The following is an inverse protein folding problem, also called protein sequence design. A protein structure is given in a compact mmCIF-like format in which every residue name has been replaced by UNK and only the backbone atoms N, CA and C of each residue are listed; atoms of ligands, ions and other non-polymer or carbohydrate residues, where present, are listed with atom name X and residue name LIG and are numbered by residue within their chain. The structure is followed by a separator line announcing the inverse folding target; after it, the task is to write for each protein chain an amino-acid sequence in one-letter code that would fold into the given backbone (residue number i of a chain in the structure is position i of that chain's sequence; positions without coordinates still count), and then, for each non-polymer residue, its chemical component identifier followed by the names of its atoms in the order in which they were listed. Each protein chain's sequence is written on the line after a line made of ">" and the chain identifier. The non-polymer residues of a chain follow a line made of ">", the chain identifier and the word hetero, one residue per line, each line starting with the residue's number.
data_IF_515251096945
#
_entry.id   IF_515251096945
#
_cell.length_a   1.000
_cell.length_b   1.000
_cell.length_c   1.000
_cell.angle_alpha   90.00
_cell.angle_beta   90.00
_cell.angle_gamma   90.00
#
_symmetry.space_group_name_H-M   'P 1'
#
loop_
_entity.id
_entity.type
_entity.pdbx_description
1 polymer ?
#
# COMPACT_ATOMS: atom_id res chain seq x y z
N UNK A 1 23.22 4.49 19.09
CA UNK A 1 22.53 5.32 18.20
C UNK A 1 21.48 4.59 18.41
N UNK A 2 20.29 5.09 18.27
CA UNK A 2 18.75 4.40 18.03
C UNK A 2 19.53 3.76 16.44
N UNK A 3 18.21 2.43 16.65
CA UNK A 3 18.11 1.80 15.30
C UNK A 3 16.88 2.70 14.11
N UNK A 4 17.59 2.63 13.47
CA UNK A 4 17.13 3.35 11.87
C UNK A 4 15.57 2.56 11.94
N UNK A 5 14.73 3.56 11.64
CA UNK A 5 13.43 2.82 11.81
C UNK A 5 12.67 3.02 10.25
N UNK A 6 12.52 1.82 9.43
CA UNK A 6 12.18 2.23 8.38
C UNK A 6 11.00 1.68 7.78
N UNK A 7 10.20 2.39 7.24
CA UNK A 7 8.54 1.83 6.54
C UNK A 7 9.10 1.17 5.69
N UNK A 8 8.29 0.32 4.80
CA UNK A 8 8.34 -0.25 3.96
C UNK A 8 7.21 -0.45 3.04
N UNK A 9 6.77 0.09 1.66
CA UNK A 9 5.73 -0.50 1.17
C UNK A 9 5.65 -1.34 0.01
N UNK A 10 5.33 -2.14 -0.26
CA UNK A 10 5.57 -3.00 -1.11
C UNK A 10 4.29 -2.78 -2.21
N UNK A 11 5.01 -2.79 -3.53
CA UNK A 11 3.96 -2.57 -5.12
C UNK A 11 3.59 -4.05 -4.98
N UNK A 12 2.59 -4.44 -6.35
CA UNK A 12 2.22 -5.49 -6.43
C UNK A 12 3.18 -6.27 -7.12
N UNK A 13 4.46 -5.86 -7.12
CA UNK A 13 5.76 -7.08 -7.88
C UNK A 13 6.06 -7.89 -7.36
N UNK A 14 6.27 -6.90 -5.62
CA UNK A 14 6.27 -7.95 -4.48
C UNK A 14 5.37 -9.32 -3.95
N UNK A 15 4.31 -9.04 -4.35
CA UNK A 15 3.34 -10.09 -4.08
C UNK A 15 2.84 -10.46 -5.34
N UNK A 16 3.00 -10.69 -6.81
CA UNK A 16 2.54 -11.07 -7.61
C UNK A 16 0.73 -11.03 -7.75
N UNK A 17 0.30 -12.12 -8.44
CA UNK A 17 -1.20 -11.28 -9.11
C UNK A 17 -2.06 -13.02 -8.58
N UNK A 18 -1.84 -14.29 -8.86
CA UNK A 18 -2.11 -15.05 -8.83
C UNK A 18 -1.53 -16.16 -6.84
N UNK A 19 -1.94 -17.10 -6.78
CA UNK A 19 -1.78 -17.61 -5.95
C UNK A 19 0.01 -18.30 -6.18
N UNK A 20 0.03 -18.74 -7.17
CA UNK A 20 1.53 -19.26 -7.43
C UNK A 20 2.72 -18.17 -7.63
N UNK A 21 1.97 -17.04 -8.18
CA UNK A 21 2.92 -16.12 -8.15
C UNK A 21 3.47 -15.01 -6.55
N UNK A 22 2.56 -15.35 -6.04
CA UNK A 22 2.35 -14.83 -4.98
C UNK A 22 3.55 -15.64 -4.46
N UNK A 23 3.09 -16.89 -3.79
CA UNK A 23 4.38 -17.67 -3.02
C UNK A 23 5.66 -17.67 -3.79
N UNK A 24 5.79 -17.46 -4.74
CA UNK A 24 6.83 -16.90 -6.04
C UNK A 24 7.75 -15.29 -4.95
N UNK A 25 6.74 -14.81 -5.44
CA UNK A 25 7.10 -13.24 -5.22
C UNK A 25 7.63 -12.85 -3.47
N UNK A 26 7.01 -13.30 -2.68
CA UNK A 26 6.86 -13.25 -1.37
C UNK A 26 8.37 -13.97 -0.84
N UNK A 27 9.01 -14.76 -1.50
CA UNK A 27 9.96 -15.88 -0.95
C UNK A 27 11.16 -14.43 -1.50
N UNK A 28 11.29 -13.77 -2.58
CA UNK A 28 12.26 -12.72 -3.08
C UNK A 28 12.21 -11.49 -2.11
N UNK A 29 10.82 -11.09 -2.11
CA UNK A 29 10.35 -10.27 -1.11
C UNK A 29 11.08 -10.62 0.38
N UNK A 30 11.01 -11.16 0.99
CA UNK A 30 11.73 -11.91 2.32
C UNK A 30 12.97 -11.68 2.30
N UNK A 31 14.08 -12.47 1.20
CA UNK A 31 15.71 -11.56 1.19
C UNK A 31 15.03 -10.30 1.32
N UNK A 32 14.84 -9.46 0.81
CA UNK A 32 14.59 -8.31 0.17
C UNK A 32 14.88 -7.72 1.81
N UNK A 33 13.71 -7.70 2.36
CA UNK A 33 13.42 -7.46 4.37
C UNK A 33 14.57 -8.02 4.95
N UNK A 34 14.88 -8.89 4.73
CA UNK A 34 15.83 -10.00 5.96
C UNK A 34 17.48 -9.02 5.62
N UNK A 35 17.77 -8.43 4.40
CA UNK A 35 18.94 -7.87 3.85
C UNK A 35 18.44 -6.32 5.17
N UNK A 36 17.35 -6.15 5.17
CA UNK A 36 17.16 -4.54 6.41
C UNK A 36 17.48 -5.27 7.41
N UNK A 37 16.68 -6.25 7.71
CA UNK A 37 16.83 -6.58 9.44
C UNK A 37 18.37 -6.64 9.96
N UNK A 38 19.12 -7.43 8.77
CA UNK A 38 20.76 -8.09 9.09
C UNK A 38 21.08 -6.51 9.40
N UNK A 39 21.06 -5.05 8.31
CA UNK A 39 21.80 -3.87 8.41
C UNK A 39 21.19 -3.19 9.93
N UNK A 40 20.80 -3.89 10.53
CA UNK A 40 20.47 -3.87 11.94
C UNK A 40 18.82 -2.75 12.22
N UNK A 41 18.21 -2.86 11.03
CA UNK A 41 17.34 -1.76 10.95
C UNK A 41 16.00 -2.05 11.86
N UNK A 42 14.98 -0.98 12.06
CA UNK A 42 13.26 -1.64 12.78
C UNK A 42 12.35 -1.25 11.42
N UNK A 43 12.36 -2.67 11.10
CA UNK A 43 11.11 -2.88 10.06
C UNK A 43 9.74 -2.84 10.03
N UNK A 44 8.72 -1.87 9.66
CA UNK A 44 7.77 -2.56 9.40
C UNK A 44 7.10 -1.65 8.21
N UNK A 45 6.45 -2.94 7.76
CA UNK A 45 6.07 -3.38 6.28
C UNK A 45 4.59 -2.78 6.01
N UNK A 46 4.34 -2.43 5.18
CA UNK A 46 3.09 -2.44 4.59
C UNK A 46 2.84 -2.60 3.10
N UNK A 47 1.81 -3.08 2.20
CA UNK A 47 1.28 -3.97 1.17
C UNK A 47 0.56 -3.67 0.09
N UNK A 48 0.74 -3.27 -0.83
CA UNK A 48 -0.84 -3.59 -1.92
C UNK A 48 -1.75 -4.70 -1.74
N UNK A 49 -2.63 -4.59 -1.93
CA UNK A 49 -3.51 -5.95 -2.30
C UNK A 49 -4.70 -5.98 -3.44
N UNK A 50 -4.17 -5.39 -4.71
CA UNK A 50 -5.07 -5.06 -5.55
C UNK A 50 -5.56 -6.26 -6.26
N UNK A 51 -4.99 -6.99 -7.22
CA UNK A 51 -5.06 -8.13 -7.55
C UNK A 51 -6.00 -8.82 -6.20
N UNK A 52 -5.26 -9.26 -5.08
CA UNK A 52 -6.08 -10.04 -3.99
C UNK A 52 -7.45 -10.19 -3.79
N UNK A 53 -7.81 -8.12 -3.05
CA UNK A 53 -8.94 -8.10 -3.04
C UNK A 53 -10.27 -8.24 -4.37
N UNK A 54 -9.31 -8.24 -5.17
CA UNK A 54 -10.09 -7.99 -6.70
C UNK A 54 -10.78 -9.65 -6.85
N UNK A 55 -9.75 -10.96 -6.65
CA UNK A 55 -10.03 -11.98 -6.92
C UNK A 55 -10.90 -12.59 -5.62
N UNK A 56 -10.80 -12.12 -4.14
CA UNK A 56 -11.66 -12.21 -3.61
C UNK A 56 -13.26 -11.44 -3.44
N UNK A 57 -12.98 -10.21 -3.40
CA UNK A 57 -14.41 -10.02 -3.73
C UNK A 57 -14.98 -10.53 -4.86
N UNK A 58 -14.65 -10.52 -6.06
CA UNK A 58 -15.46 -11.45 -7.25
C UNK A 58 -15.70 -12.81 -6.90
N UNK A 59 -14.67 -13.79 -5.97
CA UNK A 59 -15.53 -14.76 -4.99
C UNK A 59 -16.66 -14.71 -4.27
N UNK A 60 -16.66 -13.87 -3.64
CA UNK A 60 -17.56 -13.69 -2.70
C UNK A 60 -18.81 -12.89 -3.40
N UNK A 61 -18.42 -12.28 -4.25
CA UNK A 61 -19.85 -11.67 -5.04
C UNK A 61 -20.58 -12.88 -5.79
N UNK A 62 -19.94 -13.75 -6.50
CA UNK A 62 -20.65 -15.00 -7.01
C UNK A 62 -21.43 -16.43 -5.56
N UNK A 63 -20.08 -15.91 -4.34
CA UNK A 63 -20.94 -16.55 -3.84
C UNK A 63 -22.09 -16.39 -3.34
N UNK A 64 -22.58 -14.86 -3.15
CA UNK A 64 -23.61 -14.04 -2.56
C UNK A 64 -24.80 -14.41 -3.89
N UNK A 65 -24.71 -14.20 -5.02
CA UNK A 65 -25.37 -14.62 -6.02
C UNK A 65 -26.18 -16.23 -5.75
N UNK A 66 -25.41 -17.33 -5.62
CA UNK A 66 -25.68 -18.78 -5.19
C UNK A 66 -26.86 -18.52 -3.70
N UNK A 67 -26.70 -17.71 -2.55
CA UNK A 67 -27.08 -18.26 -1.48
C UNK A 67 -27.88 -16.32 -1.05
N UNK A 68 -29.15 -16.82 -1.55
CA UNK A 68 -30.22 -15.35 -1.09
C UNK A 68 -30.23 -14.82 0.29
N UNK A 69 -29.94 -16.01 1.16
CA UNK A 69 -30.19 -15.35 2.34
C UNK A 69 -28.79 -14.99 3.18
N UNK A 70 -27.89 -14.64 2.47
CA UNK A 70 -26.66 -14.08 2.59
C UNK A 70 -26.50 -12.71 1.88
N UNK A 71 -26.04 -11.52 3.10
CA UNK A 71 -25.79 -10.16 2.34
C UNK A 71 -24.33 -10.40 1.67
N UNK A 72 -24.05 -9.53 0.48
CA UNK A 72 -23.13 -8.95 -0.57
C UNK A 72 -21.93 -9.02 0.94
N UNK A 73 -20.78 -9.07 0.66
CA UNK A 73 -20.01 -8.72 1.02
C UNK A 73 -19.36 -7.52 1.11
N UNK A 74 -19.42 -6.69 2.09
CA UNK A 74 -18.98 -5.17 1.72
C UNK A 74 -17.21 -5.15 1.66
N UNK A 75 -16.79 -3.82 0.75
CA UNK A 75 -15.41 -3.76 0.46
C UNK A 75 -14.38 -4.18 1.49
N UNK A 76 -14.96 -3.45 2.40
CA UNK A 76 -14.32 -3.53 3.96
C UNK A 76 -14.13 -4.64 4.60
N UNK A 77 -15.16 -5.68 4.37
CA UNK A 77 -14.47 -7.07 4.59
C UNK A 77 -13.39 -7.97 4.00
N UNK A 78 -13.72 -7.59 2.22
CA UNK A 78 -13.10 -8.32 1.33
C UNK A 78 -11.70 -7.86 1.31
N UNK A 79 -11.38 -6.26 2.13
CA UNK A 79 -10.00 -6.09 2.50
C UNK A 79 -9.14 -6.65 3.49
N UNK A 80 -10.16 -6.84 5.03
CA UNK A 80 -10.12 -7.40 5.82
C UNK A 80 -9.21 -9.02 5.41
N UNK A 81 -10.00 -9.95 4.81
CA UNK A 81 -9.78 -10.95 4.43
C UNK A 81 -7.84 -10.72 3.69
N UNK A 82 -7.99 -9.79 2.14
CA UNK A 82 -7.09 -9.57 1.78
C UNK A 82 -5.78 -9.54 2.82
N UNK A 83 -5.76 -8.78 4.19
CA UNK A 83 -4.76 -8.35 4.59
C UNK A 83 -4.28 -9.47 5.76
N UNK A 84 -5.43 -10.57 6.00
CA UNK A 84 -4.96 -11.95 6.61
C UNK A 84 -4.51 -13.20 5.36
N UNK A 85 -5.12 -13.32 4.11
CA UNK A 85 -4.29 -13.62 3.17
C UNK A 85 -2.66 -13.61 2.60
N UNK A 86 -2.69 -11.96 2.66
CA UNK A 86 -1.03 -11.40 2.17
C UNK A 86 0.06 -11.49 3.62
N UNK A 87 -0.61 -11.00 4.54
CA UNK A 87 0.13 -10.79 5.71
C UNK A 87 0.72 -12.54 6.55
N UNK A 88 -0.35 -13.60 6.12
CA UNK A 88 -0.03 -14.75 6.59
C UNK A 88 1.28 -15.50 5.39
N UNK A 89 0.95 -14.95 3.98
CA UNK A 89 2.08 -15.67 3.40
C UNK A 89 3.40 -14.65 3.73
N UNK A 90 3.56 -13.56 3.65
CA UNK A 90 4.77 -12.42 3.85
C UNK A 90 5.10 -13.25 5.41
N UNK A 91 4.64 -13.03 6.38
CA UNK A 91 5.02 -13.76 7.58
C UNK A 91 5.45 -14.34 7.98
N UNK A 92 5.17 -15.84 6.63
CA UNK A 92 6.26 -16.73 7.05
C UNK A 92 7.14 -17.07 5.90
N UNK A 93 7.00 -16.19 5.23
CA UNK A 93 8.12 -16.14 4.38
C UNK A 93 9.63 -15.61 4.53
N UNK A 94 9.30 -14.27 5.39
CA UNK A 94 10.05 -13.43 6.14
C UNK A 94 10.45 -14.40 7.07
N UNK A 95 9.79 -15.06 7.84
CA UNK A 95 10.32 -16.05 9.27
C UNK A 95 11.34 -16.70 9.05
N UNK A 96 10.46 -17.25 7.77
CA UNK A 96 11.65 -18.08 7.29
C UNK A 96 12.94 -18.59 6.82
N UNK A 97 13.10 -17.02 6.07
CA UNK A 97 14.14 -16.14 5.56
C UNK A 97 15.32 -15.68 6.99
N UNK A 98 14.45 -15.68 7.59
CA UNK A 98 15.22 -14.70 8.94
C UNK A 98 15.73 -16.11 9.43
N UNK A 99 15.45 -16.83 9.84
CA UNK A 99 15.76 -18.38 10.66
C UNK A 99 16.77 -18.74 9.60
N UNK A 100 16.59 -18.82 8.00
CA UNK A 100 17.68 -19.58 7.57
C UNK A 100 19.35 -18.55 7.90
N UNK A 101 18.85 -17.40 8.34
CA UNK A 101 20.13 -16.76 8.51
C UNK A 101 20.45 -16.33 9.83
N UNK A 102 20.05 -17.26 10.56
CA UNK A 102 20.22 -17.33 12.26
C UNK A 102 19.32 -16.12 12.66
N UNK A 103 18.61 -15.63 12.54
CA UNK A 103 17.84 -14.17 12.59
C UNK A 103 16.73 -14.93 13.56
N UNK A 104 16.60 -14.71 15.19
CA UNK A 104 15.21 -14.97 15.69
C UNK A 104 14.25 -14.12 15.92
N UNK A 105 14.33 -12.98 15.00
CA UNK A 105 13.70 -11.86 15.38
C UNK A 105 12.10 -12.22 14.98
N UNK A 106 10.82 -12.26 16.07
CA UNK A 106 9.46 -12.32 15.53
C UNK A 106 9.17 -11.59 14.18
N UNK A 107 7.98 -11.63 13.43
CA UNK A 107 7.23 -11.31 12.52
C UNK A 107 5.60 -11.39 12.85
N UNK A 108 5.13 -10.38 12.56
CA UNK A 108 3.74 -10.13 12.98
C UNK A 108 3.07 -9.44 12.19
N UNK A 109 1.42 -9.94 11.77
CA UNK A 109 0.66 -9.46 10.48
C UNK A 109 -0.39 -9.02 12.15
N UNK A 110 -0.66 -7.46 11.98
CA UNK A 110 -1.48 -6.55 12.40
C UNK A 110 -3.32 -6.70 11.22
N UNK A 111 -4.30 -6.97 11.46
CA UNK A 111 -4.94 -6.58 10.82
C UNK A 111 -5.54 -4.91 11.28
N UNK A 112 -5.67 -4.11 10.62
CA UNK A 112 -4.85 -2.69 10.46
C UNK A 112 -6.55 -1.75 9.94
N UNK A 113 -7.43 -1.05 10.72
CA UNK A 113 -8.16 -0.04 10.15
C UNK A 113 -7.43 1.02 10.14
N UNK A 114 -8.09 1.84 8.75
CA UNK A 114 -7.64 3.31 8.73
C UNK A 114 -8.48 4.12 8.66
N UNK A 115 -9.08 5.31 9.78
CA UNK A 115 -9.38 5.93 9.77
C UNK A 115 -9.83 6.71 8.14
N UNK A 116 -10.62 7.30 7.77
CA UNK A 116 -10.75 8.29 6.45
C UNK A 116 -11.90 9.45 6.95
N UNK A 117 -11.78 10.64 6.45
CA UNK A 117 -12.96 11.27 6.67
C UNK A 117 -13.96 11.58 5.75
N UNK A 118 -15.80 11.38 6.83
CA UNK A 118 -16.75 11.10 6.19
C UNK A 118 -16.97 12.19 4.84
N UNK A 119 -16.05 13.32 5.08
CA UNK A 119 -16.26 14.58 3.95
C UNK A 119 -14.89 14.62 3.19
N UNK A 120 -14.42 13.63 2.79
CA UNK A 120 -13.77 14.04 1.51
C UNK A 120 -13.72 14.21 0.35
N UNK A 121 -13.69 14.87 -0.30
CA UNK A 121 -13.97 15.47 -1.52
C UNK A 121 -14.11 14.15 -2.82
N UNK A 122 -12.98 12.78 -2.57
CA UNK A 122 -12.88 12.06 -2.92
C UNK A 122 -14.30 10.78 -2.78
N UNK A 123 -15.05 11.31 -2.34
CA UNK A 123 -16.76 10.72 -2.15
C UNK A 123 -17.58 11.31 -3.36
N UNK A 124 -16.68 12.59 -3.72
CA UNK A 124 -17.98 12.97 -4.80
C UNK A 124 -17.14 12.54 -6.12
N UNK A 125 -16.10 12.67 -6.35
CA UNK A 125 -15.58 12.13 -7.17
C UNK A 125 -14.69 10.76 -6.70
N UNK A 126 -15.10 9.58 -7.21
CA UNK A 126 -14.68 8.63 -7.30
C UNK A 126 -13.61 7.93 -8.68
N UNK A 127 -12.17 7.82 -7.86
CA UNK A 127 -11.14 7.89 -9.22
C UNK A 127 -10.61 6.20 -9.22
N UNK A 128 -10.61 5.74 -7.84
CA UNK A 128 -10.72 4.59 -8.60
C UNK A 128 -10.21 3.50 -8.74
N UNK A 129 -10.17 2.69 -9.68
CA UNK A 129 -10.83 1.57 -11.01
C UNK A 129 -10.75 0.28 -10.10
N UNK A 130 -11.49 -0.29 -9.65
CA UNK A 130 -11.18 -1.72 -9.11
C UNK A 130 -12.11 -2.97 -9.83
N UNK A 131 -11.64 -4.34 -9.53
CA UNK A 131 -12.56 -5.43 -9.68
C UNK A 131 -12.40 -5.67 -11.58
N UNK A 132 -13.00 -6.86 -12.01
CA UNK A 132 -13.47 -7.55 -13.01
C UNK A 132 -14.06 -7.00 -14.34
N UNK A 133 -13.47 -6.80 -15.03
CA UNK A 133 -14.47 -6.34 -16.47
C UNK A 133 -15.73 -6.93 -16.22
N UNK A 134 -16.86 -6.26 -16.43
CA UNK A 134 -18.14 -6.48 -16.54
C UNK A 134 -18.79 -5.98 -17.86
N UNK A 135 -20.01 -6.80 -17.86
CA UNK A 135 -20.94 -6.59 -19.26
C UNK A 135 -21.78 -5.37 -18.43
N UNK A 136 -22.31 -4.98 -19.57
CA UNK A 136 -23.59 -3.59 -19.15
C UNK A 136 -24.64 -4.02 -18.14
N UNK A 137 -25.36 -5.35 -18.22
CA UNK A 137 -26.41 -5.98 -17.37
C UNK A 137 -25.26 -6.09 -16.11
N UNK A 138 -24.20 -6.52 -15.85
CA UNK A 138 -23.61 -6.66 -14.96
C UNK A 138 -23.42 -5.10 -14.40
N UNK A 139 -23.17 -3.89 -14.90
CA UNK A 139 -23.08 -2.80 -14.41
C UNK A 139 -24.00 -2.34 -14.13
N UNK A 140 -25.18 -1.98 -14.81
CA UNK A 140 -26.63 -1.55 -14.70
C UNK A 140 -26.84 -2.08 -12.87
N UNK A 141 -26.58 -3.55 -12.73
CA UNK A 141 -26.86 -4.16 -11.48
C UNK A 141 -26.13 -4.05 -10.10
N UNK A 142 -24.87 -3.52 -10.89
CA UNK A 142 -24.06 -2.88 -9.58
C UNK A 142 -24.47 -1.15 -9.36
N UNK A 143 -24.88 -0.64 -10.29
CA UNK A 143 -25.41 0.74 -10.67
C UNK A 143 -27.02 0.79 -9.30
N UNK A 144 -27.66 -0.23 -9.58
CA UNK A 144 -28.85 -0.48 -8.44
C UNK A 144 -28.92 -0.91 -7.13
N UNK A 145 -27.49 -1.42 -6.83
CA UNK A 145 -26.76 -1.31 -5.20
C UNK A 145 -26.23 -0.34 -4.79
N UNK A 146 -26.68 1.43 -5.88
CA UNK A 146 -25.79 1.95 -5.17
C UNK A 146 -23.98 2.14 -5.15
N UNK A 147 -23.87 1.17 -6.17
CA UNK A 147 -22.08 1.30 -6.49
C UNK A 147 -21.50 2.00 -7.76
N UNK A 148 -20.86 2.90 -7.79
CA UNK A 148 -20.26 3.40 -9.58
C UNK A 148 -19.64 3.13 -10.25
N UNK A 149 -20.01 2.54 -11.33
CA UNK A 149 -19.34 2.04 -12.93
C UNK A 149 -18.77 2.90 -13.46
N UNK A 150 -17.58 2.54 -14.01
CA UNK A 150 -16.84 3.38 -14.94
C UNK A 150 -16.41 2.39 -16.24
N UNK A 151 -16.82 3.15 -17.43
CA UNK A 151 -16.60 2.75 -18.71
C UNK A 151 -14.77 2.34 -18.79
N UNK A 152 -14.70 1.07 -19.54
CA UNK A 152 -13.35 0.51 -20.00
C UNK A 152 -12.96 0.16 -21.28
N UNK A 153 -11.66 -0.21 -21.60
CA UNK A 153 -11.74 -0.78 -22.71
C UNK A 153 -11.90 -2.29 -22.41
N UNK A 154 -12.83 -2.96 -23.57
CA UNK A 154 -13.59 -4.04 -23.41
C UNK A 154 -14.81 -4.35 -22.49
N UNK A 155 -15.88 -2.95 -21.88
CA UNK A 155 -16.81 -2.96 -20.89
C UNK A 155 -16.46 -2.16 -19.70
N UNK A 156 -16.95 -2.05 -18.29
CA UNK A 156 -17.19 -1.76 -17.43
C UNK A 156 -16.49 -2.17 -15.99
N UNK A 157 -16.02 -1.35 -15.31
CA UNK A 157 -15.41 -1.81 -14.26
C UNK A 157 -16.14 -1.12 -12.97
N UNK A 158 -16.18 -1.70 -11.62
CA UNK A 158 -16.48 -0.31 -10.80
C UNK A 158 -15.75 0.51 -9.90
N UNK A 159 -15.91 1.82 -9.85
CA UNK A 159 -15.29 2.86 -9.46
C UNK A 159 -15.34 3.54 -8.14
N UNK A 160 -14.48 3.85 -6.88
CA UNK A 160 -14.37 3.88 -5.91
C UNK A 160 -13.72 4.69 -5.11
N UNK A 161 -14.40 5.78 -4.38
CA UNK A 161 -13.37 6.43 -3.59
C UNK A 161 -12.03 6.23 -2.88
N UNK A 162 -10.91 6.71 -3.34
CA UNK A 162 -9.84 6.85 -2.42
C UNK A 162 -9.61 7.99 -1.69
N UNK A 163 -10.39 8.13 -0.26
CA UNK A 163 -10.10 9.12 0.60
C UNK A 163 -8.34 9.07 1.27
N UNK A 164 -8.35 10.20 1.33
CA UNK A 164 -6.61 10.01 2.30
C UNK A 164 -7.00 9.41 3.68
N UNK A 165 -5.84 8.98 4.02
CA UNK A 165 -6.00 8.37 5.61
C UNK A 165 -5.42 9.66 6.54
N UNK A 166 -6.43 9.76 7.19
CA UNK A 166 -6.45 10.47 8.66
C UNK A 166 -5.31 9.23 9.81
N UNK A 167 -5.78 8.67 10.42
CA UNK A 167 -5.56 8.15 11.45
C UNK A 167 -5.07 6.35 11.59
N UNK A 168 -4.33 6.01 12.10
CA UNK A 168 -4.20 4.03 11.45
C UNK A 168 -5.10 3.78 13.63
N UNK A 169 -6.11 2.92 13.43
CA UNK A 169 -6.56 2.57 14.58
C UNK A 169 -5.73 1.24 15.56
N UNK A 170 -4.56 0.76 14.68
CA UNK A 170 -4.07 -0.47 15.82
C UNK A 170 -2.47 0.44 15.96
N UNK A 171 -2.50 1.77 15.72
CA UNK A 171 -1.28 2.37 15.71
C UNK A 171 -0.17 2.41 17.09
N UNK A 172 -0.72 2.13 17.86
CA UNK A 172 0.14 1.60 19.30
C UNK A 172 0.29 0.43 19.67
N UNK A 173 -0.43 -0.61 19.14
CA UNK A 173 -0.35 -2.07 19.02
C UNK A 173 1.14 -1.93 17.88
N UNK A 174 0.93 -1.78 16.74
CA UNK A 174 2.47 -1.20 15.44
C UNK A 174 3.27 -0.78 16.21
N UNK A 175 3.55 0.39 17.21
CA UNK A 175 4.53 0.80 17.24
C UNK A 175 5.35 0.04 18.91
N UNK A 176 4.16 -0.67 19.59
CA UNK A 176 4.65 -1.78 20.63
C UNK A 176 5.61 -2.54 20.33
N UNK A 177 5.27 -3.11 19.28
CA UNK A 177 5.74 -4.15 18.41
C UNK A 177 7.10 -3.75 17.68
N UNK A 178 6.99 -3.08 17.21
CA UNK A 178 8.01 -2.41 16.54
C UNK A 178 9.11 -2.12 16.99
N UNK A 179 8.56 -1.07 18.31
CA UNK A 179 9.69 -0.89 19.49
C UNK A 179 10.48 -2.08 19.97
N UNK A 180 9.60 -3.03 20.32
CA UNK A 180 10.34 -4.47 20.55
C UNK A 180 11.04 -5.07 19.62
N UNK A 181 10.94 -4.39 18.61
CA UNK A 181 12.48 -5.21 17.76
C UNK A 181 11.94 -6.18 16.47
N UNK A 182 10.28 -6.52 16.87
CA UNK A 182 9.82 -7.33 15.21
C UNK A 182 9.84 -6.57 14.72
N UNK A 183 9.27 -7.53 13.52
CA UNK A 183 9.42 -6.93 11.81
C UNK A 183 7.41 -7.24 11.95
N UNK A 184 7.11 -5.96 11.57
CA UNK A 184 5.21 -5.92 11.74
C UNK A 184 4.91 -5.54 10.40
N UNK A 185 3.66 -6.49 10.16
CA UNK A 185 2.85 -5.99 9.01
C UNK A 185 2.01 -5.32 9.20
N UNK A 186 1.32 -4.60 8.45
CA UNK A 186 0.58 -3.60 8.93
C UNK A 186 -0.07 -2.65 8.11
N UNK A 187 -1.60 -2.27 7.61
CA UNK A 187 -2.15 -1.68 6.87
C UNK A 187 -1.78 -2.11 5.35
N UNK A 188 -2.13 -3.23 5.31
CA UNK A 188 -2.09 -4.11 4.16
C UNK A 188 -3.54 -3.51 3.40
N UNK A 189 -3.20 -3.28 2.30
CA UNK A 189 -3.90 -2.40 1.30
C UNK A 189 -4.50 -1.16 1.42
N UNK A 190 -3.69 -0.45 2.09
CA UNK A 190 -3.70 0.82 2.66
C UNK A 190 -4.16 1.05 3.95
N UNK A 191 -5.09 -0.23 4.18
CA UNK A 191 -5.62 -0.57 5.34
C UNK A 191 -7.17 -0.89 5.28
N UNK A 192 -8.34 -1.33 6.07
CA UNK A 192 -9.77 -1.34 6.10
C UNK A 192 -10.17 0.19 6.38
N UNK A 193 -10.68 0.90 5.30
CA UNK A 193 -11.11 2.21 5.39
C UNK A 193 -12.52 2.10 6.28
N UNK A 194 -12.41 2.88 7.37
CA UNK A 194 -13.50 3.03 8.58
C UNK A 194 -14.00 4.39 8.76
N UNK A 195 -15.16 5.02 9.44
CA UNK A 195 -15.90 5.97 9.45
C UNK A 195 -15.30 5.73 11.26
N UNK A 196 -15.26 7.11 11.85
CA UNK A 196 -15.10 7.21 13.05
C UNK A 196 -16.31 8.00 13.56
N UNK A 197 -17.42 8.05 14.06
CA UNK A 197 -18.50 8.24 14.77
C UNK A 197 -18.40 8.47 15.89
N UNK A 198 -17.73 9.24 16.81
CA UNK A 198 -17.42 9.05 18.66
C UNK A 198 -16.57 7.96 18.77
N UNK A 199 -17.12 6.76 19.56
CA UNK A 199 -16.72 5.46 19.43
C UNK A 199 -16.98 4.42 18.85
N UNK A 200 -17.68 4.33 17.87
CA UNK A 200 -18.02 3.95 16.64
C UNK A 200 -16.88 3.64 15.62
N UNK A 201 -16.92 2.59 14.93
CA UNK A 201 -16.07 2.52 13.81
C UNK A 201 -17.03 1.93 13.38
N UNK A 202 -16.74 2.38 11.82
CA UNK A 202 -18.40 1.61 10.65
C UNK A 202 -17.26 1.41 9.26
N UNK A 203 -17.57 0.18 8.46
CA UNK A 203 -16.34 0.29 7.48
C UNK A 203 -16.97 0.86 6.39
N UNK A 204 -16.03 1.85 5.61
CA UNK A 204 -16.40 2.59 4.50
C UNK A 204 -16.54 1.85 2.86
N UNK A 205 -17.12 1.84 2.04
CA UNK A 205 -16.83 1.49 0.57
C UNK A 205 -15.80 2.50 0.05
N UNK A 206 -15.04 2.39 0.47
CA UNK A 206 -13.37 2.78 -0.12
C UNK A 206 -12.59 2.13 -0.13
N UNK A 207 -11.43 2.53 -0.64
CA UNK A 207 -10.35 1.68 -0.46
C UNK A 207 -9.17 2.94 -0.60
N UNK A 208 -8.25 2.85 0.12
CA UNK A 208 -7.21 3.60 0.96
C UNK A 208 -5.78 3.68 -0.07
N UNK A 209 -5.25 4.44 -0.66
CA UNK A 209 -4.15 4.80 -1.50
C UNK A 209 -2.83 4.39 -0.57
N UNK A 210 -2.49 3.19 -1.05
CA UNK A 210 -1.52 2.07 -0.26
C UNK A 210 -0.14 2.93 0.36
N UNK A 211 0.45 3.70 -0.83
CA UNK A 211 1.63 4.98 -0.56
C UNK A 211 0.93 6.32 0.29
N UNK A 212 0.22 6.44 0.28
CA UNK A 212 -0.23 7.46 1.17
C UNK A 212 -0.12 6.86 2.58
N UNK A 213 -0.60 5.91 2.68
CA UNK A 213 -1.25 4.99 3.81
C UNK A 213 0.17 4.41 4.67
N UNK A 214 1.04 4.53 3.70
CA UNK A 214 2.63 3.94 4.13
C UNK A 214 3.10 5.42 4.58
N UNK A 215 3.09 6.21 3.87
CA UNK A 215 3.26 7.77 4.62
C UNK A 215 3.15 8.03 6.03
N UNK A 216 1.56 7.97 6.12
CA UNK A 216 0.50 7.84 7.42
C UNK A 216 1.48 7.44 8.35
N UNK A 217 1.39 5.87 8.09
CA UNK A 217 2.59 5.18 8.96
C UNK A 217 3.39 5.55 9.38
N UNK A 218 4.30 5.88 8.72
CA UNK A 218 5.59 6.58 8.88
C UNK A 218 5.63 7.41 9.73
N UNK A 219 4.59 8.42 9.39
CA UNK A 219 4.92 9.45 9.82
C UNK A 219 4.29 9.59 11.96
N UNK A 220 3.29 8.43 11.81
CA UNK A 220 3.02 7.95 13.12
C UNK A 220 4.19 7.14 14.08
N UNK A 221 4.74 6.65 13.63
CA UNK A 221 5.96 5.97 14.24
C UNK A 221 7.29 6.62 14.26
N UNK A 222 6.92 7.74 13.95
CA UNK A 222 8.44 8.77 13.52
C UNK A 222 9.56 7.95 12.93
N UNK A 223 9.16 7.32 11.93
CA UNK A 223 10.31 6.43 10.88
C UNK A 223 11.18 7.62 10.97
N UNK A 224 12.62 7.21 10.37
CA UNK A 224 13.92 7.67 9.70
C UNK A 224 13.15 7.88 8.24
N UNK A 225 13.15 6.41 8.05
CA UNK A 225 12.55 6.55 6.28
C UNK A 225 11.19 5.47 6.11
N UNK A 226 11.04 6.66 4.76
CA UNK A 226 9.81 5.66 4.04
C UNK A 226 10.86 4.84 2.72
N UNK A 227 10.48 3.84 2.53
CA UNK A 227 11.17 3.00 1.12
C UNK A 227 9.62 2.85 0.60
N UNK A 228 9.31 3.14 -0.71
CA UNK A 228 8.77 2.39 -1.44
C UNK A 228 9.09 1.75 -1.98
N UNK A 229 8.93 0.63 -2.20
CA UNK A 229 9.56 -0.40 -3.71
C UNK A 229 8.28 -0.71 -4.29
N UNK A 230 8.75 -0.46 -5.18
CA UNK A 230 7.49 -0.22 -6.46
C UNK A 230 7.82 -1.00 -7.92
N UNK A 231 8.67 -1.55 -8.40
CA UNK A 231 8.53 -2.55 -9.41
C UNK A 231 9.67 -1.64 -10.16
N UNK A 232 10.15 -0.20 -9.94
CA UNK A 232 10.62 0.94 -11.34
C UNK A 232 11.67 1.05 -10.47
N UNK A 233 12.91 0.94 -10.83
CA UNK A 233 14.35 1.45 -10.67
C UNK A 233 14.50 2.86 -9.88
N UNK A 234 14.14 3.97 -10.67
CA UNK A 234 13.90 5.59 -10.77
C UNK A 234 12.62 5.71 -11.31
N UNK A 235 12.06 7.06 -10.34
CA UNK A 235 11.17 7.97 -11.40
C UNK A 235 12.20 8.43 -12.22
N UNK A 236 11.44 9.32 -13.58
CA UNK A 236 11.58 9.39 -14.35
C UNK A 236 10.71 11.04 -14.93
N UNK A 237 11.51 11.82 -15.33
CA UNK A 237 10.81 13.21 -15.79
C UNK A 237 10.16 12.94 -17.46
N UNK A 238 9.38 13.23 -18.47
CA UNK A 238 9.30 13.20 -19.27
C UNK A 238 9.28 11.84 -19.69
N UNK A 239 8.40 11.42 -18.76
CA UNK A 239 8.45 9.28 -19.03
C UNK A 239 7.91 9.23 -20.71
N UNK A 240 8.29 8.75 -21.51
CA UNK A 240 7.65 8.34 -22.78
C UNK A 240 8.08 9.52 -23.95
N UNK A 241 8.99 10.12 -23.93
CA UNK A 241 9.62 11.58 -24.54
C UNK A 241 10.79 10.93 -24.65
N UNK A 242 10.72 11.87 -25.67
CA UNK A 242 12.69 11.60 -26.33
C UNK A 242 13.79 12.52 -24.96
N UNK A 243 13.30 13.00 -24.58
CA UNK A 243 13.84 14.05 -23.01
C UNK A 243 13.82 13.12 -21.79
N UNK A 244 13.19 12.53 -22.18
CA UNK A 244 13.30 11.39 -20.54
C UNK A 244 14.35 11.20 -19.33
N UNK A 245 14.40 11.89 -18.36
CA UNK A 245 14.83 11.93 -17.71
C UNK A 245 15.11 11.18 -16.49
N UNK A 246 15.97 10.34 -15.76
CA UNK A 246 16.01 9.60 -14.56
C UNK A 246 15.85 10.84 -13.01
N UNK A 247 15.45 10.39 -11.99
CA UNK A 247 15.70 11.28 -10.97
C UNK A 247 16.65 10.71 -10.21
N UNK A 248 17.84 11.29 -9.89
CA UNK A 248 17.83 10.49 -8.57
C UNK A 248 17.92 11.37 -7.51
N UNK A 249 18.87 12.29 -6.67
CA UNK A 249 17.72 13.26 -5.39
C UNK A 249 17.67 14.05 -5.71
N UNK A 250 16.16 14.20 -5.33
CA UNK A 250 15.28 15.43 -5.90
C UNK A 250 15.10 16.19 -4.13
N UNK A 251 14.99 17.66 -3.70
CA UNK A 251 14.35 18.09 -2.85
C UNK A 251 12.99 17.88 -3.09
N UNK A 252 12.45 18.29 -1.47
CA UNK A 252 10.94 18.44 -1.22
C UNK A 252 10.37 19.86 -2.53
N UNK A 253 10.74 20.78 -2.41
CA UNK A 253 10.41 21.86 -3.53
C UNK A 253 10.73 21.79 -4.63
N UNK A 254 11.00 21.06 -5.43
CA UNK A 254 11.59 20.39 -6.49
C UNK A 254 10.67 19.35 -6.92
N UNK A 255 9.87 17.98 -6.14
CA UNK A 255 9.27 17.50 -6.27
C UNK A 255 7.66 18.29 -6.65
N UNK A 256 7.78 19.16 -6.02
CA UNK A 256 6.45 19.77 -5.58
C UNK A 256 6.07 20.72 -6.83
N UNK A 257 7.20 20.94 -7.70
CA UNK A 257 7.36 21.88 -8.50
C UNK A 257 7.41 20.76 -10.09
N UNK A 258 7.78 19.52 -10.07
CA UNK A 258 7.19 18.37 -11.08
C UNK A 258 5.35 17.74 -10.68
N UNK A 259 5.30 17.69 -9.55
CA UNK A 259 4.05 17.67 -9.43
C UNK A 259 2.84 18.70 -10.01
N UNK A 260 3.26 20.01 -9.92
CA UNK A 260 2.65 21.10 -10.42
C UNK A 260 2.61 21.16 -12.07
N UNK A 261 3.86 20.92 -12.45
CA UNK A 261 3.51 20.68 -13.93
C UNK A 261 3.19 19.24 -14.74
N UNK A 262 2.67 18.08 -13.46
CA UNK A 262 2.01 16.98 -14.28
C UNK A 262 3.43 16.44 -14.67
N UNK A 263 4.03 16.18 -14.34
CA UNK A 263 4.97 15.25 -14.92
C UNK A 263 4.93 14.07 -14.26
N UNK A 264 4.21 13.57 -13.35
CA UNK A 264 3.91 12.06 -12.89
C UNK A 264 2.36 11.56 -13.41
N UNK A 265 2.36 10.30 -13.28
CA UNK A 265 1.01 9.56 -14.06
C UNK A 265 -0.03 9.66 -12.42
N UNK A 266 -0.80 10.63 -12.44
CA UNK A 266 -2.07 10.51 -11.30
C UNK A 266 -2.32 8.76 -10.87
N UNK A 267 -2.55 8.15 -11.72
CA UNK A 267 -2.93 6.77 -11.14
C UNK A 267 -2.19 6.06 -10.85
N UNK A 268 -0.65 6.03 -10.37
CA UNK A 268 1.09 5.31 -10.60
C UNK A 268 2.23 5.64 -10.19
N UNK A 269 2.15 7.07 -10.23
CA UNK A 269 3.37 7.55 -9.95
C UNK A 269 3.47 8.73 -9.01
N UNK A 270 1.93 9.50 -9.18
CA UNK A 270 1.87 10.79 -8.66
C UNK A 270 1.58 10.65 -6.81
N UNK A 271 0.79 9.48 -6.36
CA UNK A 271 0.37 9.25 -4.81
C UNK A 271 1.53 8.69 -4.26
N UNK A 272 2.50 8.33 -5.01
CA UNK A 272 4.04 8.12 -4.24
C UNK A 272 4.96 8.84 -4.27
N UNK A 273 4.89 10.04 -4.93
CA UNK A 273 5.54 11.36 -5.20
C UNK A 273 4.96 12.26 -3.72
N UNK A 274 3.31 12.30 -3.80
CA UNK A 274 3.04 13.06 -2.55
C UNK A 274 2.86 12.37 -1.36
N UNK A 275 3.05 10.98 -1.02
CA UNK A 275 3.47 10.73 0.33
C UNK A 275 5.11 10.71 0.73
N UNK A 276 5.59 10.56 -0.14
CA UNK A 276 7.10 10.77 -0.02
C UNK A 276 7.00 12.66 0.41
N UNK A 277 7.16 13.18 -0.11
CA UNK A 277 6.33 15.00 -0.05
C UNK A 277 5.86 14.94 1.08
N UNK A 278 4.67 14.05 1.48
CA UNK A 278 4.36 14.48 2.56
C UNK A 278 5.05 14.04 3.98
N UNK A 279 5.69 13.42 4.11
CA UNK A 279 6.52 12.17 5.08
C UNK A 279 7.41 13.20 5.21
N UNK A 280 8.67 13.37 4.45
CA UNK A 280 9.45 14.11 4.25
C UNK A 280 9.45 15.80 4.78
N UNK A 281 8.42 16.36 4.33
CA UNK A 281 8.23 17.65 4.92
C UNK A 281 7.84 17.60 6.57
N UNK A 282 7.47 16.48 6.89
CA UNK A 282 6.72 16.32 8.32
C UNK A 282 8.18 16.80 9.34
N UNK A 283 9.22 16.07 9.20
CA UNK A 283 10.50 16.71 10.01
C UNK A 283 11.33 16.16 9.55
N UNK A 284 12.48 17.58 9.97
CA UNK A 284 13.90 17.44 9.42
C UNK A 284 14.55 16.06 9.80
N UNK A 285 15.71 15.69 8.47
CA UNK A 285 16.34 14.49 8.52
C UNK A 285 15.27 12.78 8.18
N UNK A 286 14.50 13.51 7.77
CA UNK A 286 13.20 12.18 7.47
C UNK A 286 13.98 11.91 6.13
N UNK A 287 13.83 10.86 5.08
CA UNK A 287 13.95 10.92 3.91
C UNK A 287 13.10 9.54 3.36
N UNK A 288 12.49 9.78 1.71
CA UNK A 288 11.98 8.75 1.00
C UNK A 288 12.67 8.20 0.26
N UNK A 289 12.90 6.77 0.31
CA UNK A 289 13.59 6.04 -1.24
C UNK A 289 12.25 5.78 -2.12
N UNK A 290 12.32 5.64 -3.32
CA UNK A 290 11.59 5.11 -4.23
C UNK A 290 12.56 4.45 -5.39
N UNK A 291 12.47 2.57 -4.83
CA UNK A 291 13.35 1.82 -5.87
C UNK A 291 12.46 0.72 -5.93
N UNK A 292 13.08 -0.37 -6.65
CA UNK A 292 13.06 -1.59 -7.09
C UNK A 292 13.05 -2.66 -5.89
N UNK A 293 12.44 -3.70 -5.64
CA UNK A 293 12.49 -4.79 -4.63
C UNK A 293 13.99 -4.68 -4.60
N UNK A 294 14.80 -5.36 -5.49
CA UNK A 294 16.26 -5.92 -6.24
C UNK A 294 17.54 -5.06 -5.51
N UNK A 295 16.99 -3.45 -5.23
CA UNK A 295 17.93 -2.44 -4.71
C UNK A 295 17.28 -1.77 -3.72
N UNK A 296 17.15 -3.31 -2.76
CA UNK A 296 16.07 -2.16 -1.23
C UNK A 296 17.50 -2.25 -0.20
N UNK A 297 18.63 -2.97 -0.64
CA UNK A 297 19.78 -2.87 0.44
C UNK A 297 20.46 -1.41 -0.07
N UNK A 298 20.52 -1.42 -1.13
CA UNK A 298 21.53 -0.15 -1.84
C UNK A 298 20.52 1.12 -1.71
N UNK A 299 18.89 1.06 -1.54
CA UNK A 299 18.16 1.72 -1.13
C UNK A 299 18.21 2.23 -0.19
N UNK A 300 18.10 1.97 1.11
CA UNK A 300 18.39 1.65 2.65
C UNK A 300 19.54 2.73 3.02
N UNK A 301 20.47 2.56 1.92
CA UNK A 301 22.43 3.76 1.70
C UNK A 301 21.94 4.67 1.21
N UNK A 302 20.77 5.32 0.39
CA UNK A 302 20.61 6.13 -0.22
C UNK A 302 21.97 5.94 -1.56
N UNK A 303 21.71 4.84 -2.15
CA UNK A 303 23.13 4.54 -3.34
C UNK A 303 21.69 4.43 -4.54
N UNK A 304 20.54 3.59 -4.67
CA UNK A 304 19.97 3.62 -5.47
C UNK A 304 18.31 3.79 -5.78
N UNK A 305 17.83 3.71 -6.45
CA UNK A 305 16.47 4.82 -6.20
C UNK A 305 16.09 5.75 -6.46
N UNK A 306 14.94 6.77 -6.54
CA UNK A 306 15.22 8.22 -6.63
C UNK A 306 14.92 8.42 -4.81
N UNK A 307 15.61 9.80 -4.55
CA UNK A 307 15.65 10.11 -2.88
C UNK A 307 14.94 11.45 -2.83
N UNK A 308 13.90 11.61 -2.05
CA UNK A 308 13.50 12.77 -1.72
C UNK A 308 14.05 13.12 -0.24
N UNK A 309 14.81 14.20 -0.24
CA UNK A 309 14.73 14.79 1.31
C UNK A 309 14.75 16.16 1.17
#
# INVERSE_FOLDING_TARGET
>A
MSKKKVVVALGHKALGATLPQQQTAVKNTAKAIADLVEADCQVVISHSNAPQVGMIHTAMNEFGKQHPDYTFAPMSVCSAMSQGYIGYDLQNAIREELLNRGIGRPVTTILTQVVVNPYDDSFYKPVKVIGRVMTREEADAEEEKGNYVTKVEGGYRRIVSAPKPEDIVEIDAIRTLSDAGQVVIACGGGGIPVLKQANRLKGASAVIEKDLASGKLAELLDADMLLLLTGEKKLYLNYGKDNCEPLDTISVEKARSYIAEGQFAEKSILPKVVAAVSFVSGKPGRVTVIADLDDAKEALEEKAGTIIK
#
